data_IF_212033732880
#
_entry.id   IF_212033732880
#
_cell.length_a   1.000
_cell.length_b   1.000
_cell.length_c   1.000
_cell.angle_alpha   90.00
_cell.angle_beta   90.00
_cell.angle_gamma   90.00
#
_symmetry.space_group_name_H-M   'P 1'
#
loop_
_entity.id
_entity.type
_entity.pdbx_description
1 polymer ?
#
# COMPACT_ATOMS: atom_id res chain seq x y z
N UNK A 1 35.21 58.96 13.94
CA UNK A 1 34.45 59.27 15.32
C UNK A 1 34.29 57.73 15.59
N UNK A 2 34.55 56.96 16.65
CA UNK A 2 34.25 55.65 17.53
C UNK A 2 34.05 54.45 16.87
N UNK A 3 35.18 53.95 17.03
CA UNK A 3 35.74 52.09 17.12
C UNK A 3 35.17 51.42 18.20
N UNK A 4 34.82 50.35 18.36
CA UNK A 4 35.07 49.56 18.57
C UNK A 4 34.59 48.20 18.41
N UNK A 5 35.35 47.17 18.40
CA UNK A 5 35.70 45.59 18.24
C UNK A 5 34.53 44.37 18.81
N UNK A 6 34.94 43.46 18.45
CA UNK A 6 34.33 41.87 18.67
C UNK A 6 34.71 41.34 19.92
N UNK A 7 34.26 40.35 20.43
CA UNK A 7 35.08 39.13 20.08
C UNK A 7 34.28 37.61 19.56
N UNK A 8 35.24 36.39 18.85
CA UNK A 8 34.72 35.85 18.20
C UNK A 8 34.68 34.80 19.05
N UNK A 9 33.82 33.50 19.23
CA UNK A 9 34.07 32.55 19.70
C UNK A 9 33.91 31.37 18.67
N UNK A 10 34.55 29.82 19.14
CA UNK A 10 35.69 28.95 18.50
C UNK A 10 35.03 28.01 17.37
N UNK A 11 35.49 27.85 16.64
CA UNK A 11 35.40 26.36 15.99
C UNK A 11 35.72 25.29 16.91
N UNK A 12 35.42 23.95 17.06
CA UNK A 12 35.50 22.36 17.35
C UNK A 12 36.45 21.89 16.13
N UNK A 13 37.54 21.42 16.42
CA UNK A 13 38.52 20.74 15.84
C UNK A 13 38.56 19.16 16.42
N UNK A 14 38.00 18.26 15.63
CA UNK A 14 38.24 16.78 15.71
C UNK A 14 39.48 16.17 15.84
N UNK A 15 40.16 15.43 16.87
CA UNK A 15 41.62 14.97 16.45
C UNK A 15 41.21 13.60 15.56
N UNK A 16 42.59 13.68 14.68
CA UNK A 16 42.78 11.97 13.99
C UNK A 16 42.89 10.74 14.66
N UNK A 17 42.57 9.77 14.08
CA UNK A 17 43.24 8.49 14.82
C UNK A 17 44.23 8.12 15.39
N UNK A 18 44.58 7.92 16.86
CA UNK A 18 45.82 7.09 16.95
C UNK A 18 46.68 5.79 16.28
N UNK A 19 47.71 5.60 15.90
CA UNK A 19 48.51 4.96 15.55
C UNK A 19 49.78 4.24 16.20
N UNK A 20 49.64 3.34 16.61
CA UNK A 20 50.86 2.66 17.65
C UNK A 20 50.41 0.80 17.47
N UNK A 21 50.97 -0.24 17.81
CA UNK A 21 52.63 -0.54 16.93
C UNK A 21 52.82 -1.93 17.38
N UNK A 22 53.80 -2.19 16.09
CA UNK A 22 54.14 -3.68 16.16
C UNK A 22 54.89 -3.95 17.13
N UNK A 23 54.25 -5.53 18.14
CA UNK A 23 55.44 -5.78 19.12
C UNK A 23 55.33 -7.64 18.34
N UNK A 24 56.45 -8.05 17.57
CA UNK A 24 56.84 -9.12 18.05
C UNK A 24 56.38 -10.76 18.30
N UNK A 25 56.96 -11.58 17.42
CA UNK A 25 57.12 -13.43 17.33
C UNK A 25 57.81 -13.57 18.14
N UNK A 26 57.70 -14.89 18.84
CA UNK A 26 58.32 -16.23 19.10
C UNK A 26 57.73 -17.02 18.04
N UNK A 27 58.94 -17.71 17.24
CA UNK A 27 59.23 -18.63 16.74
C UNK A 27 59.00 -20.15 17.69
N UNK A 28 58.22 -20.89 17.20
CA UNK A 28 58.66 -22.85 17.83
C UNK A 28 58.34 -23.58 16.31
N UNK A 29 59.15 -24.67 16.12
CA UNK A 29 59.21 -25.85 14.70
C UNK A 29 58.51 -26.60 14.70
N UNK A 30 57.67 -26.87 13.19
CA UNK A 30 57.31 -27.84 13.09
C UNK A 30 57.62 -29.20 13.59
N UNK A 31 56.89 -30.11 13.28
CA UNK A 31 57.07 -31.69 13.50
C UNK A 31 55.65 -32.33 13.07
N UNK A 32 55.63 -33.20 11.98
CA UNK A 32 54.48 -33.91 11.21
C UNK A 32 53.34 -34.29 12.13
N UNK A 33 51.96 -34.04 11.37
CA UNK A 33 51.19 -35.58 10.93
C UNK A 33 50.54 -35.08 10.15
N UNK A 34 50.28 -35.98 9.01
CA UNK A 34 49.08 -35.73 7.60
C UNK A 34 47.84 -36.60 8.56
N UNK A 35 46.62 -37.00 7.55
CA UNK A 35 45.53 -35.75 7.26
C UNK A 35 44.47 -36.14 8.14
N UNK A 36 43.38 -35.16 8.25
CA UNK A 36 42.13 -35.19 8.61
C UNK A 36 41.17 -34.27 7.36
N UNK A 37 40.80 -35.30 6.82
CA UNK A 37 39.40 -35.00 5.91
C UNK A 37 38.40 -33.88 7.08
N UNK A 38 38.36 -32.72 6.70
CA UNK A 38 36.94 -32.07 7.06
C UNK A 38 35.75 -32.77 6.72
N UNK A 39 35.17 -33.75 7.26
CA UNK A 39 33.35 -34.33 7.12
C UNK A 39 32.80 -32.46 7.38
N UNK A 40 32.40 -31.99 5.86
CA UNK A 40 31.31 -30.65 5.84
C UNK A 40 30.13 -31.44 6.68
N UNK A 41 29.62 -30.82 7.90
CA UNK A 41 28.73 -31.32 8.63
C UNK A 41 27.51 -30.89 7.30
N UNK A 42 26.51 -31.39 6.56
CA UNK A 42 25.47 -30.82 6.17
C UNK A 42 24.36 -30.60 7.30
N UNK A 43 24.53 -29.58 7.85
CA UNK A 43 23.24 -29.31 8.26
C UNK A 43 22.14 -28.86 8.03
N UNK A 44 21.09 -29.93 7.81
CA UNK A 44 20.02 -29.85 6.77
C UNK A 44 19.57 -28.67 7.80
N UNK A 45 19.44 -27.07 7.19
CA UNK A 45 18.32 -26.52 7.44
C UNK A 45 16.58 -27.27 7.24
N UNK A 46 16.23 -27.53 8.29
CA UNK A 46 14.56 -28.41 8.65
C UNK A 46 13.60 -27.14 7.72
N UNK A 47 13.40 -27.43 6.90
CA UNK A 47 11.86 -25.90 6.51
C UNK A 47 10.93 -26.35 7.84
N UNK A 48 10.37 -24.76 8.27
CA UNK A 48 10.09 -24.91 9.34
C UNK A 48 8.62 -25.52 8.85
N UNK A 49 7.74 -26.16 10.12
CA UNK A 49 6.87 -27.39 9.78
C UNK A 49 5.43 -26.26 9.71
N UNK A 50 5.14 -26.59 8.36
CA UNK A 50 3.47 -25.84 8.68
C UNK A 50 3.29 -26.32 9.88
N UNK A 51 2.72 -24.86 10.49
CA UNK A 51 2.18 -24.91 11.97
C UNK A 51 0.71 -24.23 11.09
N UNK A 52 -0.17 -25.48 12.28
CA UNK A 52 -1.81 -25.08 11.66
C UNK A 52 -2.03 -24.22 12.75
N UNK A 53 -2.65 -22.79 12.05
CA UNK A 53 -2.80 -21.72 12.51
C UNK A 53 -3.87 -22.17 13.48
N UNK A 54 -3.77 -21.97 14.77
CA UNK A 54 -4.58 -22.07 15.93
C UNK A 54 -5.83 -20.73 16.16
N UNK A 55 -6.11 -20.18 14.76
CA UNK A 55 -6.65 -19.27 14.73
C UNK A 55 -8.48 -19.16 15.39
N UNK A 56 -8.65 -20.55 15.08
CA UNK A 56 -10.07 -21.10 15.35
C UNK A 56 -10.16 -20.96 16.90
N UNK A 57 -9.06 -21.51 17.12
CA UNK A 57 -9.19 -21.20 18.82
C UNK A 57 -8.85 -19.68 19.25
N UNK A 58 -8.77 -18.99 18.49
CA UNK A 58 -8.53 -17.45 18.92
C UNK A 58 -9.74 -16.73 18.74
N UNK A 59 -10.21 -17.72 17.64
CA UNK A 59 -11.69 -16.80 17.43
C UNK A 59 -12.75 -17.29 19.17
N UNK A 60 -12.65 -18.40 19.15
CA UNK A 60 -13.44 -19.34 20.46
C UNK A 60 -12.93 -18.40 21.83
N UNK A 61 -11.80 -18.16 21.97
CA UNK A 61 -11.14 -17.40 23.00
C UNK A 61 -11.64 -15.83 23.12
N UNK A 62 -11.51 -15.32 22.18
CA UNK A 62 -12.31 -13.83 22.00
C UNK A 62 -13.93 -13.83 22.46
N UNK A 63 -14.29 -14.59 21.94
CA UNK A 63 -15.89 -15.36 22.85
C UNK A 63 -15.70 -15.16 24.00
N UNK A 64 -14.80 -16.30 24.74
CA UNK A 64 -15.07 -17.28 25.83
C UNK A 64 -14.79 -16.00 26.67
N UNK A 65 -13.63 -14.71 26.63
CA UNK A 65 -13.42 -13.40 26.95
C UNK A 65 -14.52 -12.75 27.03
N UNK A 66 -15.94 -12.89 26.46
CA UNK A 66 -17.11 -11.62 26.42
C UNK A 66 -16.72 -10.98 24.98
N UNK A 67 -15.52 -10.82 24.25
CA UNK A 67 -15.70 -10.10 23.50
C UNK A 67 -15.73 -10.50 22.08
N UNK A 68 -16.40 -9.41 21.35
CA UNK A 68 -17.40 -9.79 20.12
C UNK A 68 -17.02 -8.40 19.14
N UNK A 69 -16.82 -9.35 17.45
CA UNK A 69 -16.28 -8.59 16.83
C UNK A 69 -17.29 -7.14 16.39
N UNK A 70 -16.13 -5.89 16.57
CA UNK A 70 -17.28 -5.01 16.45
C UNK A 70 -17.26 -4.51 15.44
N UNK A 71 -19.00 -4.12 14.79
CA UNK A 71 -19.62 -3.51 13.82
C UNK A 71 -19.77 -2.85 13.06
N UNK A 72 -18.67 -1.29 14.30
CA UNK A 72 -18.45 -0.02 13.98
C UNK A 72 -16.85 -0.29 13.19
N UNK A 73 -15.97 -1.04 13.67
CA UNK A 73 -14.88 -1.34 12.70
C UNK A 73 -15.14 -2.09 11.70
N UNK A 74 -16.07 -2.23 11.48
CA UNK A 74 -15.78 -3.37 9.95
C UNK A 74 -15.09 -5.17 10.71
N UNK A 75 -15.08 -5.00 12.06
CA UNK A 75 -14.45 -6.54 11.85
C UNK A 75 -15.11 -7.79 11.10
N UNK A 76 -14.65 -8.33 10.51
CA UNK A 76 -14.71 -9.32 9.64
C UNK A 76 -13.52 -10.55 9.23
N UNK A 77 -13.38 -11.51 10.46
CA UNK A 77 -12.28 -12.39 9.99
C UNK A 77 -12.27 -13.38 9.23
N UNK A 78 -10.90 -13.71 8.79
CA UNK A 78 -11.19 -14.64 7.52
C UNK A 78 -11.02 -15.65 8.25
N UNK A 79 -11.54 -17.05 7.86
CA UNK A 79 -11.90 -18.11 8.51
C UNK A 79 -11.31 -19.66 7.25
N UNK A 80 -10.61 -19.12 6.60
CA UNK A 80 -10.18 -19.77 5.29
C UNK A 80 -8.47 -19.72 5.19
N UNK A 81 -7.41 -20.18 5.72
CA UNK A 81 -6.04 -19.95 5.15
C UNK A 81 -6.04 -20.13 3.83
N UNK A 82 -6.88 -21.03 3.04
CA UNK A 82 -6.37 -21.20 1.40
C UNK A 82 -6.57 -19.68 0.70
N UNK A 83 -7.48 -18.56 1.30
CA UNK A 83 -8.10 -17.34 0.74
C UNK A 83 -6.88 -16.45 1.36
N UNK A 84 -6.06 -16.28 2.16
CA UNK A 84 -5.19 -15.68 3.01
C UNK A 84 -3.66 -16.55 1.61
N UNK A 85 -3.83 -17.49 1.76
CA UNK A 85 -2.66 -18.25 0.89
C UNK A 85 -2.88 -17.77 -0.38
N UNK A 86 -4.07 -17.87 -1.42
CA UNK A 86 -4.43 -16.75 -2.55
C UNK A 86 -4.25 -15.34 -2.78
N UNK A 87 -4.39 -14.28 -1.22
CA UNK A 87 -4.08 -12.77 -1.56
C UNK A 87 -2.34 -12.46 -1.35
N UNK A 88 -1.84 -13.76 -0.81
CA UNK A 88 -0.74 -13.53 -1.00
C UNK A 88 0.27 -13.87 -2.35
N UNK A 89 -0.13 -14.99 -2.64
CA UNK A 89 0.55 -15.41 -4.03
C UNK A 89 -0.18 -14.25 -4.84
N UNK A 90 -1.36 -13.77 -4.85
CA UNK A 90 -1.98 -12.75 -5.68
C UNK A 90 -0.81 -11.32 -5.74
N UNK A 91 -0.32 -11.13 -5.24
CA UNK A 91 0.97 -10.31 -4.49
C UNK A 91 2.25 -10.88 -5.31
N UNK A 92 2.35 -11.92 -5.23
CA UNK A 92 3.82 -12.52 -5.60
C UNK A 92 4.99 -12.28 -4.41
N UNK A 93 4.51 -12.52 -2.98
CA UNK A 93 5.17 -11.97 -2.34
C UNK A 93 6.29 -13.18 -2.16
N UNK A 94 7.62 -12.66 -1.98
CA UNK A 94 8.73 -13.50 -1.67
C UNK A 94 9.32 -12.89 -0.25
N UNK A 95 10.40 -13.95 -0.19
CA UNK A 95 11.49 -13.93 0.97
C UNK A 95 12.13 -12.84 1.08
N UNK A 96 11.90 -11.73 1.86
CA UNK A 96 12.73 -11.12 1.82
C UNK A 96 11.51 -9.56 2.01
N UNK A 97 10.26 -9.54 0.95
CA UNK A 97 9.92 -8.57 0.89
C UNK A 97 9.17 -7.85 2.28
N UNK A 98 9.12 -6.45 1.96
CA UNK A 98 8.39 -5.82 2.55
C UNK A 98 6.74 -5.45 2.25
N UNK A 99 6.23 -5.72 3.56
CA UNK A 99 4.47 -5.71 3.40
C UNK A 99 3.99 -4.72 4.33
N UNK A 100 3.13 -4.19 4.10
CA UNK A 100 2.04 -3.59 4.73
C UNK A 100 0.74 -4.48 4.75
N UNK A 101 0.48 -4.86 5.89
CA UNK A 101 -0.68 -5.65 6.16
C UNK A 101 -1.68 -3.78 7.33
N UNK A 102 -2.82 -4.04 6.31
CA UNK A 102 -3.87 -3.23 6.80
C UNK A 102 -4.71 -3.60 7.94
N UNK A 103 -5.18 -3.62 9.39
CA UNK A 103 -6.47 -4.26 9.69
C UNK A 103 -5.61 -5.78 9.81
N UNK A 104 -5.00 -6.60 10.68
CA UNK A 104 -4.19 -7.61 10.91
C UNK A 104 -5.21 -8.43 11.56
N UNK A 105 -6.31 -7.90 12.35
CA UNK A 105 -7.22 -8.84 13.40
C UNK A 105 -6.50 -9.46 14.17
N UNK A 106 -6.64 -10.70 13.85
CA UNK A 106 -6.31 -12.17 14.49
C UNK A 106 -4.96 -12.48 14.46
N UNK A 107 -4.66 -11.93 12.90
CA UNK A 107 -2.97 -11.89 12.64
C UNK A 107 -3.44 -13.76 11.28
N UNK A 108 -4.37 -13.77 11.33
CA UNK A 108 -4.27 -15.08 10.55
C UNK A 108 -3.62 -14.82 8.58
N UNK A 109 -3.62 -13.44 8.29
CA UNK A 109 -3.07 -13.14 7.10
C UNK A 109 -1.45 -12.25 7.02
N UNK A 110 -1.29 -12.12 8.15
CA UNK A 110 0.14 -11.60 9.29
C UNK A 110 1.17 -13.13 9.11
N UNK A 111 0.60 -14.48 9.29
CA UNK A 111 1.00 -15.80 9.90
C UNK A 111 1.34 -15.82 8.64
N UNK A 112 0.31 -16.22 7.43
CA UNK A 112 0.80 -16.30 5.69
C UNK A 112 2.08 -15.62 5.69
N UNK A 113 1.96 -14.51 5.52
CA UNK A 113 2.81 -13.45 5.40
C UNK A 113 4.57 -13.92 5.94
N UNK A 114 4.32 -13.63 7.03
CA UNK A 114 5.40 -14.51 8.09
C UNK A 114 6.09 -15.39 7.37
N UNK A 115 5.26 -16.76 6.74
CA UNK A 115 5.85 -17.88 6.84
C UNK A 115 6.16 -17.83 4.75
N UNK A 116 6.09 -16.77 3.94
CA UNK A 116 6.36 -16.87 2.75
C UNK A 116 7.67 -15.63 3.17
N UNK A 117 8.23 -15.35 4.20
CA UNK A 117 9.46 -14.99 4.52
C UNK A 117 9.14 -13.32 4.45
N UNK A 118 8.06 -12.75 4.32
CA UNK A 118 7.99 -11.42 4.11
C UNK A 118 8.42 -10.31 5.53
N UNK A 119 8.81 -8.98 5.69
CA UNK A 119 8.63 -8.19 6.49
C UNK A 119 7.38 -7.53 7.18
N UNK A 120 6.90 -7.78 7.75
CA UNK A 120 5.50 -7.60 8.14
C UNK A 120 5.34 -6.08 9.01
N UNK A 121 4.75 -4.98 7.99
CA UNK A 121 4.15 -3.70 8.93
C UNK A 121 2.28 -3.89 8.88
N UNK A 122 2.78 -4.04 10.07
CA UNK A 122 0.53 -4.75 10.31
C UNK A 122 0.31 -2.83 10.95
N UNK A 123 -0.91 -2.25 10.24
CA UNK A 123 -1.22 -0.98 11.03
C UNK A 123 -2.93 -1.62 11.56
N UNK A 124 -3.16 -1.41 12.94
CA UNK A 124 -4.30 -2.17 13.75
C UNK A 124 -5.10 -0.97 14.31
N UNK A 125 -6.10 -0.68 13.97
CA UNK A 125 -7.33 0.57 15.07
C UNK A 125 -7.41 -0.36 16.46
N UNK A 126 -7.53 -1.32 16.46
CA UNK A 126 -8.42 -1.93 17.51
C UNK A 126 -7.20 -1.92 18.85
N UNK A 127 -7.10 -1.50 19.52
CA UNK A 127 -6.05 -1.67 20.77
C UNK A 127 -5.59 -3.22 21.00
N UNK A 128 -7.17 -3.87 21.04
CA UNK A 128 -6.90 -4.93 21.66
C UNK A 128 -6.29 -6.27 20.20
N UNK A 129 -6.75 -6.03 19.03
CA UNK A 129 -6.31 -6.83 18.13
C UNK A 129 -4.87 -6.48 17.99
N UNK A 130 -4.21 -5.04 17.90
CA UNK A 130 -2.81 -4.49 17.77
C UNK A 130 -2.21 -5.22 19.46
N UNK A 131 -2.70 -5.88 19.88
CA UNK A 131 -2.02 -6.39 21.17
C UNK A 131 -1.80 -7.92 21.21
N UNK A 132 -2.91 -8.40 20.94
CA UNK A 132 -3.37 -9.84 19.99
C UNK A 132 -1.97 -10.18 19.09
N UNK A 133 -2.07 -9.37 18.33
CA UNK A 133 -0.97 -9.30 17.12
C UNK A 133 0.57 -9.47 17.59
N UNK A 134 0.73 -8.28 18.56
CA UNK A 134 2.13 -8.47 18.98
C UNK A 134 2.27 -9.69 19.82
N UNK A 135 1.44 -10.08 20.75
CA UNK A 135 1.27 -11.24 21.31
C UNK A 135 1.91 -12.22 20.92
N UNK A 136 1.44 -12.47 19.77
CA UNK A 136 1.23 -13.87 18.81
C UNK A 136 2.77 -14.44 18.42
N UNK A 137 3.02 -12.42 17.58
CA UNK A 137 4.23 -12.90 16.62
C UNK A 137 5.28 -11.99 17.99
N UNK A 138 5.07 -12.27 18.99
CA UNK A 138 6.22 -11.93 19.99
C UNK A 138 7.40 -12.75 19.94
N UNK A 139 8.10 -12.12 19.84
CA UNK A 139 10.04 -13.12 19.29
C UNK A 139 10.36 -12.76 17.84
N UNK A 140 9.44 -12.21 17.11
CA UNK A 140 9.47 -12.35 15.35
C UNK A 140 9.89 -11.21 14.96
N UNK A 141 11.25 -11.16 14.34
CA UNK A 141 11.83 -9.52 14.33
C UNK A 141 10.88 -8.79 12.69
N UNK A 142 10.94 -9.73 12.20
CA UNK A 142 10.09 -9.64 10.90
C UNK A 142 8.49 -9.07 10.87
N UNK A 143 8.31 -8.91 12.12
CA UNK A 143 6.98 -8.53 12.49
C UNK A 143 6.92 -7.26 13.62
N UNK A 144 6.20 -5.89 13.16
CA UNK A 144 6.10 -4.44 13.35
C UNK A 144 4.59 -3.86 13.56
N UNK A 145 3.67 -4.15 14.81
CA UNK A 145 2.22 -3.79 14.77
C UNK A 145 2.18 -2.10 15.46
N UNK A 146 1.86 -1.28 14.31
CA UNK A 146 1.49 0.09 14.54
C UNK A 146 -0.16 0.19 14.85
N UNK A 147 -0.67 0.38 16.21
CA UNK A 147 -1.67 0.90 17.08
C UNK A 147 -2.41 2.17 16.23
N UNK A 148 -2.50 2.11 14.98
CA UNK A 148 -2.65 3.60 14.77
C UNK A 148 -4.28 3.78 13.66
N UNK A 149 -5.10 4.56 13.41
CA UNK A 149 -6.30 4.45 12.36
C UNK A 149 -5.39 4.62 10.98
N UNK A 150 -5.65 3.64 10.33
CA UNK A 150 -4.73 4.14 9.09
C UNK A 150 -4.92 4.97 8.17
N UNK A 151 -6.74 5.41 8.36
CA UNK A 151 -7.26 6.28 7.51
C UNK A 151 -6.39 8.02 7.61
N UNK A 152 -5.70 8.17 8.96
CA UNK A 152 -5.58 9.39 9.44
C UNK A 152 -3.64 8.86 9.78
N UNK A 153 -3.18 7.38 9.68
CA UNK A 153 -1.73 7.01 9.45
C UNK A 153 -0.66 8.18 8.75
N UNK A 154 0.43 8.57 9.18
CA UNK A 154 1.18 9.14 8.03
C UNK A 154 2.12 8.37 7.38
N UNK A 155 1.38 7.11 6.66
CA UNK A 155 2.07 5.53 6.58
C UNK A 155 3.08 5.83 5.41
N UNK A 156 3.14 6.86 5.06
CA UNK A 156 4.36 7.13 3.90
C UNK A 156 6.06 7.56 5.09
N UNK A 157 6.17 7.93 6.03
CA UNK A 157 6.57 7.88 6.84
C UNK A 157 6.94 7.00 7.71
N UNK A 158 6.55 6.24 8.16
CA UNK A 158 6.63 5.23 8.57
C UNK A 158 7.33 3.88 7.50
N UNK A 159 6.81 3.87 6.44
CA UNK A 159 7.42 3.45 5.10
C UNK A 159 8.90 4.28 4.71
N UNK A 160 9.23 4.87 4.72
CA UNK A 160 10.06 5.25 4.64
C UNK A 160 11.57 5.13 5.17
N UNK A 161 10.88 5.27 6.69
CA UNK A 161 11.73 4.92 7.93
C UNK A 161 12.06 3.75 7.88
N UNK A 162 11.45 2.36 7.59
CA UNK A 162 11.83 0.86 7.49
C UNK A 162 12.61 0.58 6.34
N UNK A 163 11.63 1.19 4.96
CA UNK A 163 12.50 1.56 3.64
C UNK A 163 14.07 1.99 3.88
N UNK A 164 14.45 2.49 4.64
CA UNK A 164 15.46 3.32 4.68
C UNK A 164 16.67 1.89 4.86
N UNK A 165 17.52 2.38 3.76
CA UNK A 165 18.96 0.83 4.27
C UNK A 165 18.55 -0.64 3.89
N UNK A 166 17.29 -0.93 2.68
CA UNK A 166 16.98 -1.91 2.74
C UNK A 166 16.32 -1.95 1.12
N UNK A 167 17.11 -3.56 1.00
CA UNK A 167 16.42 -4.19 -0.38
C UNK A 167 15.31 -5.02 -0.24
N UNK A 168 14.45 -5.43 -1.14
CA UNK A 168 14.02 -4.62 -1.88
C UNK A 168 13.90 -2.87 -1.24
N UNK A 169 14.17 -1.98 -2.46
CA UNK A 169 13.61 -0.30 -2.30
C UNK A 169 11.99 0.23 -1.61
N UNK A 170 11.47 -0.91 -2.85
CA UNK A 170 9.66 -0.91 -2.76
C UNK A 170 9.22 -1.87 -2.01
N UNK A 171 8.30 -1.41 -1.16
CA UNK A 171 7.50 -2.91 -0.93
C UNK A 171 5.68 -2.94 -1.71
N UNK A 172 5.58 -3.87 -0.74
CA UNK A 172 3.81 -4.21 -1.04
C UNK A 172 2.58 -3.93 -0.11
N UNK A 173 1.10 -4.14 -0.64
CA UNK A 173 0.62 -3.93 -0.10
C UNK A 173 -0.24 -5.35 0.21
N UNK A 174 -0.54 -6.41 0.97
CA UNK A 174 -1.54 -6.91 1.17
C UNK A 174 -2.43 -6.95 2.38
N UNK A 175 -3.55 -7.07 2.00
CA UNK A 175 -4.59 -6.42 3.22
C UNK A 175 -6.09 -6.99 2.87
N UNK A 176 -6.80 -7.21 4.16
CA UNK A 176 -7.63 -7.54 3.97
C UNK A 176 -8.97 -6.45 5.06
N UNK A 177 -9.55 -5.82 4.41
CA UNK A 177 -9.34 -4.59 4.96
C UNK A 177 -10.87 -4.16 5.44
N UNK A 178 -11.08 -3.62 6.65
CA UNK A 178 -12.56 -3.28 6.89
C UNK A 178 -13.36 -2.53 5.33
N UNK A 179 -14.43 -2.92 5.25
CA UNK A 179 -15.33 -2.54 4.26
C UNK A 179 -15.85 -1.28 4.19
N UNK A 180 -15.46 -0.61 5.08
CA UNK A 180 -16.16 0.65 5.73
C UNK A 180 -14.85 1.44 4.96
N UNK A 181 -13.81 1.08 5.09
CA UNK A 181 -12.42 2.28 4.84
C UNK A 181 -11.85 1.61 3.10
N UNK A 182 -12.41 1.11 1.78
CA UNK A 182 -12.11 0.81 1.03
C UNK A 182 -11.48 2.00 0.11
N UNK A 183 -12.21 3.29 -0.17
CA UNK A 183 -12.18 4.64 -0.72
C UNK A 183 -10.92 5.40 -0.07
N UNK A 184 -10.85 5.14 1.12
CA UNK A 184 -9.80 5.86 1.80
C UNK A 184 -8.36 5.78 1.82
N UNK A 185 -8.16 3.76 1.55
CA UNK A 185 -6.99 3.01 1.53
C UNK A 185 -6.73 3.63 0.36
N UNK A 186 -7.51 2.91 -0.50
CA UNK A 186 -6.93 2.65 -2.12
C UNK A 186 -6.69 4.89 -2.13
N UNK A 187 -7.55 6.02 -2.16
CA UNK A 187 -6.60 7.18 -1.99
C UNK A 187 -5.69 7.59 -1.16
N UNK A 188 -5.19 7.10 -0.32
CA UNK A 188 -4.59 7.03 0.35
C UNK A 188 -2.97 6.52 -0.24
N UNK A 189 -2.90 5.20 -0.75
CA UNK A 189 -2.20 4.19 -1.32
C UNK A 189 -1.87 4.16 -2.61
N UNK A 190 -2.70 4.46 -3.72
CA UNK A 190 -2.25 4.40 -4.73
C UNK A 190 -1.26 5.58 -5.60
N UNK A 191 -1.36 6.71 -5.04
CA UNK A 191 -0.42 7.75 -5.52
C UNK A 191 1.16 7.53 -4.71
N UNK A 192 1.23 6.67 -3.80
CA UNK A 192 2.65 6.28 -3.45
C UNK A 192 3.48 4.92 -4.27
N UNK A 193 3.47 5.38 -5.90
CA UNK A 193 4.09 4.07 -6.44
C UNK A 193 5.59 4.25 -6.19
N UNK A 194 6.26 5.05 -5.75
CA UNK A 194 7.31 5.31 -5.05
C UNK A 194 7.73 4.61 -3.85
N UNK A 195 6.78 4.39 -2.99
CA UNK A 195 6.97 3.45 -2.05
C UNK A 195 6.49 2.10 -2.57
N UNK A 196 5.25 1.56 -3.03
CA UNK A 196 4.45 0.59 -3.48
C UNK A 196 4.80 0.11 -4.71
N UNK A 197 5.39 -1.20 -5.16
CA UNK A 197 5.25 -1.78 -6.53
C UNK A 197 3.82 -2.10 -6.44
N UNK A 198 3.04 -2.55 -5.25
CA UNK A 198 1.59 -2.99 -5.52
C UNK A 198 0.56 -3.08 -4.98
N UNK A 199 -0.24 -3.22 -4.82
CA UNK A 199 -1.13 -2.84 -3.79
C UNK A 199 -2.30 -4.35 -4.09
N UNK A 200 -2.51 -5.34 -3.10
CA UNK A 200 -3.82 -6.19 -2.91
C UNK A 200 -4.46 -6.34 -1.89
N UNK A 201 -5.17 -6.13 -2.28
CA UNK A 201 -6.64 -6.06 -1.42
C UNK A 201 -7.60 -6.98 -1.64
N UNK A 202 -8.70 -7.22 -0.17
CA UNK A 202 -9.42 -7.83 -0.45
C UNK A 202 -10.92 -6.76 -0.21
N UNK A 203 -11.85 -6.88 -0.66
CA UNK A 203 -12.86 -5.75 -0.77
C UNK A 203 -14.09 -6.58 -1.25
N UNK A 204 -15.23 -5.77 -0.89
CA UNK A 204 -16.32 -6.42 -1.26
C UNK A 204 -16.61 -6.40 -2.93
N UNK A 205 -17.22 -7.12 -3.13
CA UNK A 205 -17.62 -7.76 -4.64
C UNK A 205 -18.00 -6.60 -5.50
N UNK A 206 -18.83 -5.90 -4.94
CA UNK A 206 -19.30 -4.57 -5.98
C UNK A 206 -18.27 -3.55 -5.87
N UNK A 207 -17.29 -3.17 -4.70
CA UNK A 207 -16.56 -2.18 -4.21
C UNK A 207 -15.56 -2.80 -5.26
N UNK A 208 -14.79 -3.66 -5.56
CA UNK A 208 -13.92 -4.47 -6.08
C UNK A 208 -14.38 -3.87 -7.88
N UNK A 209 -15.98 -4.62 -8.08
CA UNK A 209 -16.16 -4.04 -9.67
C UNK A 209 -15.78 -2.86 -9.99
N UNK A 210 -16.38 -2.28 -9.38
CA UNK A 210 -16.30 -0.52 -9.30
C UNK A 210 -15.07 0.01 -9.39
N UNK A 211 -14.26 -0.38 -8.71
CA UNK A 211 -12.96 -0.02 -8.86
C UNK A 211 -11.83 -0.62 -10.30
N UNK A 212 -12.02 -1.63 -9.90
CA UNK A 212 -11.22 -2.57 -11.41
C UNK A 212 -11.68 -2.18 -12.86
N UNK A 213 -13.07 -2.34 -13.34
CA UNK A 213 -14.04 -2.45 -14.64
C UNK A 213 -13.79 -1.07 -15.06
N UNK A 214 -12.73 -1.48 -16.28
CA UNK A 214 -12.21 0.41 -16.67
C UNK A 214 -13.85 0.56 -18.32
N UNK A 215 -14.62 -0.79 -18.22
CA UNK A 215 -15.02 -0.66 -19.48
C UNK A 215 -16.93 -0.15 -18.60
N UNK A 216 -16.97 0.06 -17.79
CA UNK A 216 -17.99 0.77 -17.69
C UNK A 216 -18.36 2.53 -17.59
N UNK A 217 -18.74 2.70 -19.02
CA UNK A 217 -19.44 3.09 -19.98
C UNK A 217 -21.19 3.62 -18.92
N UNK A 218 -20.90 3.25 -17.55
CA UNK A 218 -22.34 3.32 -17.29
C UNK A 218 -22.20 4.15 -16.18
N UNK A 219 -23.79 4.47 -15.94
CA UNK A 219 -24.13 5.43 -13.90
C UNK A 219 -23.51 4.88 -13.31
N UNK A 220 -22.38 3.72 -13.33
CA UNK A 220 -21.22 3.40 -11.80
C UNK A 220 -20.06 4.17 -12.29
N UNK A 221 -19.87 4.74 -13.51
CA UNK A 221 -18.15 5.32 -13.10
C UNK A 221 -18.03 6.66 -12.55
N UNK A 222 -16.61 6.83 -12.42
CA UNK A 222 -16.95 7.99 -11.21
C UNK A 222 -15.84 8.44 -10.80
N UNK A 223 -15.19 9.41 -10.44
CA UNK A 223 -14.22 9.92 -9.91
C UNK A 223 -13.18 9.10 -9.52
N UNK A 224 -13.64 8.12 -8.60
CA UNK A 224 -12.52 7.10 -8.25
C UNK A 224 -11.84 6.33 -9.27
N UNK A 225 -12.62 6.41 -10.23
CA UNK A 225 -12.06 4.94 -11.75
C UNK A 225 -10.97 5.79 -12.35
N UNK A 226 -11.32 7.08 -12.29
CA UNK A 226 -9.82 7.91 -13.15
C UNK A 226 -8.98 8.03 -12.38
N UNK A 227 -9.08 7.87 -10.92
CA UNK A 227 -7.91 8.02 -9.93
C UNK A 227 -7.20 6.94 -9.70
N UNK A 228 -8.08 5.36 -10.00
CA UNK A 228 -7.49 4.26 -9.60
C UNK A 228 -6.62 4.14 -11.26
N UNK A 229 -7.26 4.48 -12.56
CA UNK A 229 -6.56 4.16 -13.34
C UNK A 229 -5.28 5.04 -13.83
N UNK A 230 -5.43 6.16 -13.04
CA UNK A 230 -4.39 7.13 -13.27
C UNK A 230 -3.19 6.72 -12.54
N UNK A 231 -3.58 6.06 -11.25
CA UNK A 231 -2.22 5.90 -10.13
C UNK A 231 -1.66 4.41 -10.79
N UNK A 232 -2.44 3.36 -11.10
CA UNK A 232 -2.35 2.00 -11.09
C UNK A 232 -3.09 1.52 -12.61
N UNK A 233 -2.37 0.20 -12.25
CA UNK A 233 -2.92 -0.77 -13.59
C UNK A 233 -3.72 -1.67 -12.84
N UNK A 234 -5.20 -2.04 -12.28
CA UNK A 234 -6.04 -2.45 -11.70
C UNK A 234 -6.45 -3.90 -12.36
N UNK A 235 -6.88 -4.83 -11.51
CA UNK A 235 -7.43 -6.20 -12.17
C UNK A 235 -7.56 -6.62 -10.81
N UNK A 236 -8.92 -7.32 -11.53
CA UNK A 236 -9.79 -8.46 -10.40
C UNK A 236 -9.50 -9.66 -10.46
N UNK A 237 -8.54 -10.16 -9.25
CA UNK A 237 -8.37 -11.60 -9.41
C UNK A 237 -8.95 -12.64 -8.64
N UNK A 238 -9.83 -12.60 -8.55
CA UNK A 238 -11.35 -13.59 -7.67
C UNK A 238 -12.00 -13.19 -7.03
N UNK A 239 -12.88 -13.88 -7.00
CA UNK A 239 -14.07 -13.71 -6.24
C UNK A 239 -13.97 -14.79 -4.97
N UNK A 240 -14.83 -14.11 -3.72
CA UNK A 240 -14.54 -15.06 -2.26
C UNK A 240 -15.52 -14.77 -1.69
N UNK A 241 -16.13 -16.11 -1.34
CA UNK A 241 -17.51 -16.12 -0.78
C UNK A 241 -17.29 -15.37 0.68
N UNK A 242 -18.47 -14.73 1.01
CA UNK A 242 -18.92 -14.60 2.27
C UNK A 242 -18.82 -15.58 3.42
N UNK A 243 -19.11 -16.69 3.39
CA UNK A 243 -19.14 -17.74 4.08
C UNK A 243 -17.68 -18.36 4.83
N UNK A 244 -16.44 -17.56 4.00
CA UNK A 244 -15.04 -17.67 4.33
C UNK A 244 -14.60 -16.69 5.81
N UNK A 245 -15.77 -15.93 6.05
CA UNK A 245 -15.70 -15.02 7.48
C UNK A 245 -16.72 -15.15 8.30
N UNK A 246 -15.77 -14.49 9.30
CA UNK A 246 -16.90 -14.30 10.88
C UNK A 246 -16.93 -13.14 11.34
N UNK A 247 -17.90 -12.51 11.78
CA UNK A 247 -19.21 -12.65 11.27
C UNK A 247 -19.63 -12.79 9.88
N UNK A 248 -20.28 -13.75 9.33
CA UNK A 248 -20.60 -13.94 7.98
C UNK A 248 -20.48 -12.13 7.68
N UNK A 249 -20.15 -11.58 6.76
CA UNK A 249 -20.56 -10.66 5.61
C UNK A 249 -22.43 -10.30 4.98
N UNK A 250 -22.84 -9.16 4.68
CA UNK A 250 -24.18 -8.95 3.76
C UNK A 250 -23.87 -9.77 2.58
N UNK A 251 -22.25 -8.93 1.92
CA UNK A 251 -22.22 -9.50 0.28
C UNK A 251 -20.88 -10.11 0.16
N UNK A 252 -20.50 -11.06 -0.55
CA UNK A 252 -19.36 -11.64 -1.15
C UNK A 252 -18.52 -10.59 -1.29
N UNK A 253 -17.11 -11.06 -0.91
CA UNK A 253 -15.91 -10.32 -1.51
C UNK A 253 -15.13 -10.26 -2.86
N UNK A 254 -13.99 -9.81 -2.91
CA UNK A 254 -13.37 -10.17 -3.92
C UNK A 254 -11.56 -9.78 -3.77
N UNK A 255 -10.92 -10.37 -3.99
CA UNK A 255 -8.95 -10.03 -4.07
C UNK A 255 -8.96 -9.54 -5.56
N UNK A 256 -8.58 -8.26 -5.59
CA UNK A 256 -8.28 -7.08 -6.42
C UNK A 256 -6.73 -6.52 -6.47
N UNK A 257 -5.91 -6.30 -7.41
CA UNK A 257 -4.50 -5.73 -7.40
C UNK A 257 -4.29 -4.41 -7.82
N UNK A 258 -3.92 -3.84 -7.67
CA UNK A 258 -3.54 -2.10 -8.14
C UNK A 258 -1.38 -2.46 -8.51
N UNK A 259 -1.20 -2.38 -10.03
CA UNK A 259 -0.07 -2.31 -9.90
C UNK A 259 0.21 -0.93 -9.86
N UNK A 260 1.21 -0.49 -8.94
CA UNK A 260 1.14 1.05 -9.38
C UNK A 260 2.21 1.44 -10.47
N UNK A 261 1.78 2.78 -10.73
CA UNK A 261 2.77 3.32 -11.62
C UNK A 261 4.17 4.14 -11.06
N UNK A 262 4.75 4.40 -11.57
CA UNK A 262 6.39 5.12 -11.25
C UNK A 262 5.91 6.49 -11.78
N UNK A 263 5.96 7.20 -10.90
CA UNK A 263 5.97 8.84 -10.71
C UNK A 263 6.12 9.54 -12.60
N UNK A 264 7.42 8.72 -13.07
CA UNK A 264 7.79 8.79 -14.45
C UNK A 264 6.60 8.40 -15.68
N UNK A 265 5.55 7.20 -14.98
CA UNK A 265 4.46 6.89 -16.22
C UNK A 265 3.35 7.55 -15.91
N UNK A 266 3.27 8.56 -15.25
CA UNK A 266 1.63 9.15 -14.50
C UNK A 266 1.47 9.63 -15.99
N UNK A 267 0.10 9.73 -16.53
CA UNK A 267 -0.56 10.48 -17.22
C UNK A 267 0.18 12.02 -17.72
N UNK A 268 0.59 12.58 -18.03
CA UNK A 268 0.55 14.00 -18.34
C UNK A 268 -0.02 15.54 -18.41
N UNK A 269 -0.25 15.73 -17.06
CA UNK A 269 -0.95 16.95 -16.84
C UNK A 269 0.10 17.70 -16.12
N UNK A 270 -0.50 19.47 -16.63
CA UNK A 270 0.55 20.66 -15.89
C UNK A 270 -0.09 20.64 -13.95
N UNK A 271 -0.36 19.67 -13.86
CA UNK A 271 -0.80 19.52 -12.39
C UNK A 271 -1.88 18.67 -11.83
N UNK A 272 -1.31 17.68 -10.92
CA UNK A 272 -2.35 16.21 -11.16
C UNK A 272 -3.47 17.12 -9.87
N UNK A 273 -3.10 17.88 -9.13
CA UNK A 273 -3.90 18.47 -8.32
C UNK A 273 -5.16 19.76 -9.01
N UNK A 274 -5.19 20.39 -10.04
CA UNK A 274 -5.91 20.81 -10.67
C UNK A 274 -6.54 20.04 -11.38
N UNK A 275 -6.19 18.45 -12.38
CA UNK A 275 -6.67 17.58 -12.85
C UNK A 275 -7.72 16.60 -12.15
N UNK A 276 -7.34 16.25 -10.90
CA UNK A 276 -8.01 15.85 -10.07
C UNK A 276 -9.74 16.91 -9.24
N UNK A 277 -8.83 18.27 -8.97
CA UNK A 277 -10.54 19.32 -9.18
C UNK A 277 -11.31 19.41 -10.57
N UNK A 278 -10.39 19.13 -11.65
CA UNK A 278 -11.31 19.35 -13.08
C UNK A 278 -12.21 17.80 -12.64
N UNK A 279 -11.96 17.01 -12.36
CA UNK A 279 -12.39 15.48 -12.39
C UNK A 279 -13.01 15.65 -11.45
N UNK A 280 -13.47 16.18 -10.07
CA UNK A 280 -14.20 16.18 -9.42
C UNK A 280 -15.25 17.14 -10.00
N UNK A 281 -14.99 18.12 -10.26
CA UNK A 281 -16.12 18.93 -10.70
C UNK A 281 -16.57 18.55 -11.60
N UNK A 282 -16.06 17.82 -12.78
CA UNK A 282 -17.15 17.50 -13.92
C UNK A 282 -18.43 15.47 -13.09
N UNK A 283 -17.83 15.14 -12.20
CA UNK A 283 -19.33 14.46 -11.70
C UNK A 283 -19.89 14.93 -10.88
N UNK A 284 -19.48 15.82 -10.22
CA UNK A 284 -20.69 17.10 -9.34
C UNK A 284 -21.78 16.89 -9.40
N UNK A 285 -22.35 17.03 -10.44
CA UNK A 285 -23.96 17.13 -11.04
C UNK A 285 -24.40 15.52 -11.75
N UNK A 286 -24.95 15.09 -11.26
CA UNK A 286 -25.58 13.88 -12.20
C UNK A 286 -26.18 14.30 -13.16
N UNK A 287 -25.58 13.49 -14.17
CA UNK A 287 -26.82 13.41 -15.72
C UNK A 287 -26.24 15.11 -16.47
N UNK A 288 -25.57 15.88 -15.83
CA UNK A 288 -25.38 16.89 -16.54
C UNK A 288 -24.00 17.08 -17.95
N UNK A 289 -24.38 17.71 -18.67
CA UNK A 289 -23.02 17.49 -20.05
C UNK A 289 -22.09 18.38 -19.24
N UNK A 290 -20.76 17.57 -19.66
CA UNK A 290 -19.24 18.55 -19.22
C UNK A 290 -19.36 19.83 -19.13
N UNK A 291 -19.48 20.32 -20.16
CA UNK A 291 -19.91 21.82 -20.80
C UNK A 291 -20.65 22.73 -19.43
N UNK A 292 -21.46 21.99 -18.61
CA UNK A 292 -22.20 22.51 -17.28
C UNK A 292 -21.63 22.39 -16.10
N UNK A 293 -21.43 20.76 -15.99
CA UNK A 293 -20.54 20.92 -14.62
C UNK A 293 -19.28 21.32 -14.66
N UNK A 294 -18.64 22.20 -15.99
CA UNK A 294 -16.91 22.11 -15.62
C UNK A 294 -17.37 24.48 -15.88
N UNK A 295 -18.63 24.76 -15.87
CA UNK A 295 -18.65 26.00 -16.20
C UNK A 295 -18.47 26.96 -15.00
N UNK A 296 -17.82 26.60 -14.08
CA UNK A 296 -17.14 27.25 -13.06
C UNK A 296 -16.03 27.58 -12.84
N UNK A 297 -14.74 26.46 -13.84
CA UNK A 297 -13.80 26.34 -14.08
C UNK A 297 -12.91 26.81 -15.67
N UNK A 298 -14.17 26.91 -16.24
CA UNK A 298 -14.33 27.31 -18.24
C UNK A 298 -15.30 27.43 -18.83
N UNK A 299 -15.35 28.90 -19.64
CA UNK A 299 -16.72 29.15 -19.79
C UNK A 299 -16.63 27.96 -20.60
N UNK A 300 -18.53 27.22 -20.61
CA UNK A 300 -19.33 26.59 -21.58
C UNK A 300 -18.74 26.37 -23.20
N UNK A 301 -18.90 27.17 -23.73
CA UNK A 301 -17.85 27.10 -25.12
C UNK A 301 -16.34 26.91 -25.22
N UNK A 302 -15.90 26.85 -24.44
CA UNK A 302 -14.27 27.12 -24.55
C UNK A 302 -14.32 25.36 -24.03
N UNK A 303 -14.89 24.92 -23.10
CA UNK A 303 -15.14 23.60 -23.07
C UNK A 303 -15.89 23.09 -23.98
N UNK A 304 -16.78 23.34 -24.56
CA UNK A 304 -17.13 22.70 -26.36
C UNK A 304 -16.23 22.46 -27.41
N UNK A 305 -15.77 23.42 -27.28
CA UNK A 305 -14.45 23.69 -28.26
C UNK A 305 -13.23 22.58 -28.22
N UNK A 306 -12.80 22.78 -26.72
CA UNK A 306 -12.14 21.58 -25.92
C UNK A 306 -12.50 20.14 -26.39
N UNK A 307 -14.03 19.70 -26.03
CA UNK A 307 -14.45 18.48 -26.55
C UNK A 307 -13.83 18.33 -28.29
N UNK A 308 -14.62 18.88 -28.51
CA UNK A 308 -14.69 18.98 -30.38
C UNK A 308 -13.27 18.65 -30.65
N UNK A 309 -11.43 19.75 -29.86
CA UNK A 309 -10.35 19.28 -30.30
C UNK A 309 -9.99 18.05 -29.96
N UNK A 310 -10.81 17.20 -29.14
CA UNK A 310 -10.34 16.08 -28.57
C UNK A 310 -11.35 14.86 -29.06
N UNK A 311 -12.00 14.71 -30.19
CA UNK A 311 -13.06 14.66 -30.77
C UNK A 311 -13.73 13.61 -30.38
N UNK A 312 -14.46 14.12 -29.42
CA UNK A 312 -16.11 13.98 -28.48
C UNK A 312 -17.10 15.51 -29.04
N UNK A 313 -18.23 14.32 -28.31
CA UNK A 313 -19.34 15.39 -28.64
C UNK A 313 -19.34 17.10 -27.46
N UNK A 314 -19.96 17.98 -27.79
CA UNK A 314 -20.53 18.85 -27.26
C UNK A 314 -21.12 18.99 -25.51
N UNK A 315 -22.26 17.91 -26.30
CA UNK A 315 -22.89 17.28 -25.26
C UNK A 315 -22.51 16.08 -24.79
N UNK A 316 -21.09 15.62 -24.52
CA UNK A 316 -20.48 14.97 -23.97
C UNK A 316 -21.31 14.63 -22.16
N UNK A 317 -21.12 13.43 -21.52
CA UNK A 317 -20.85 13.28 -20.01
C UNK A 317 -19.95 12.95 -19.60
N UNK A 318 -19.63 12.84 -17.74
CA UNK A 318 -18.46 12.74 -17.41
C UNK A 318 -18.10 11.32 -17.72
N UNK A 319 -19.55 10.27 -17.33
CA UNK A 319 -19.34 9.46 -17.57
C UNK A 319 -18.98 8.16 -19.15
N UNK A 320 -18.71 9.25 -20.03
CA UNK A 320 -18.49 9.00 -21.29
C UNK A 320 -16.52 8.88 -21.73
N UNK A 321 -16.25 9.33 -20.98
CA UNK A 321 -14.85 9.99 -20.98
C UNK A 321 -13.82 8.79 -20.60
N UNK A 322 -13.17 8.51 -21.07
CA UNK A 322 -11.98 7.40 -20.73
C UNK A 322 -10.82 8.47 -20.05
N UNK A 323 -9.58 7.87 -19.22
CA UNK A 323 -8.54 8.71 -18.57
C UNK A 323 -7.87 9.64 -19.37
N UNK A 324 -7.72 9.18 -20.51
CA UNK A 324 -7.33 9.57 -21.80
C UNK A 324 -7.85 11.34 -22.06
N UNK A 325 -9.17 10.79 -22.73
CA UNK A 325 -9.89 11.72 -23.17
C UNK A 325 -9.69 13.18 -21.93
N UNK A 326 -9.93 12.74 -20.62
CA UNK A 326 -9.70 13.95 -19.03
C UNK A 326 -8.57 14.41 -19.24
N UNK A 327 -7.41 14.05 -19.35
CA UNK A 327 -5.86 14.38 -19.50
C UNK A 327 -6.37 15.19 -20.79
N UNK A 328 -6.72 14.71 -21.87
CA UNK A 328 -6.40 15.70 -23.29
C UNK A 328 -7.35 17.11 -23.14
N UNK A 329 -8.34 17.02 -22.70
CA UNK A 329 -9.27 17.46 -22.25
C UNK A 329 -8.76 19.10 -20.85
N UNK A 330 -8.22 18.06 -19.90
CA UNK A 330 -7.13 18.53 -18.78
C UNK A 330 -6.35 19.77 -19.65
N UNK A 331 -5.32 19.42 -19.85
CA UNK A 331 -4.53 20.13 -20.92
C UNK A 331 -4.42 21.50 -21.66
N UNK A 332 -5.94 21.04 -22.44
CA UNK A 332 -6.62 22.09 -23.37
C UNK A 332 -6.64 23.33 -22.54
N UNK A 333 -7.81 23.01 -21.47
CA UNK A 333 -8.55 23.71 -20.89
C UNK A 333 -7.67 24.89 -20.09
N UNK A 334 -6.56 24.14 -19.26
CA UNK A 334 -5.39 24.91 -19.14
C UNK A 334 -4.58 25.92 -19.70
N UNK A 335 -4.21 25.34 -20.94
CA UNK A 335 -3.64 26.04 -22.05
C UNK A 335 -4.14 27.03 -22.76
N UNK A 336 -5.56 27.09 -23.11
CA UNK A 336 -6.40 27.96 -23.26
C UNK A 336 -6.52 29.04 -22.02
N UNK A 337 -6.27 28.86 -20.88
CA UNK A 337 -6.60 29.92 -19.82
C UNK A 337 -5.27 30.69 -18.85
N UNK A 338 -4.31 30.17 -19.60
CA UNK A 338 -2.53 30.37 -19.34
C UNK A 338 -2.28 31.76 -19.86
N UNK A 339 -2.57 31.81 -21.50
CA UNK A 339 -2.42 32.72 -22.31
C UNK A 339 -3.08 34.22 -22.08
#
# INVERSE_FOLDING_TARGET
MNILLHPSSPAIIFPPPAHDSLAAVPTVKLRRNSPLRIVASLTSKSKPKKQTDDYHSTLKALNSRGRFPRKSLGQHYMLNDSVNEELVASGSVKEGDIVLEIGPGTGSLTNVLVSAGAYVLAVEKDPHMAALVRERFAGLECVKVLEEDFTRCHIRSHMSSLLQNRSPTDAKVVANIPFNISTDVVKQLLPMGDIFSEVILLLQDEAALRLVDSSLKSSEYRPINIFVNFYSDPEYKMKVSRANFFPQPKVDAAIVSFKLKKVADYPRVSSTKSFFSMVNCAFNEKRKMLRKSLQHVCPSPDVEAALCAVNLSPTSRPEELTLDDFVKLHNLIVEAHLL
#
